data_IF_173222194700
#
_entry.id   IF_173222194700
#
_cell.length_a   1.000
_cell.length_b   1.000
_cell.length_c   1.000
_cell.angle_alpha   90.00
_cell.angle_beta   90.00
_cell.angle_gamma   90.00
#
_symmetry.space_group_name_H-M   'P 1'
#
loop_
_entity.id
_entity.type
_entity.pdbx_description
1 polymer ?
#
# COMPACT_ATOMS: atom_id res chain seq x y z
N UNK A 1 5.58 21.66 38.85
CA UNK A 1 5.29 20.95 39.75
C UNK A 1 6.00 21.92 41.16
N UNK A 2 5.12 21.35 42.25
CA UNK A 2 5.63 21.38 43.62
C UNK A 2 6.43 20.06 43.91
N UNK A 3 7.30 20.30 45.02
CA UNK A 3 7.74 19.38 45.90
C UNK A 3 6.65 18.01 46.48
N UNK A 4 5.54 17.83 46.95
CA UNK A 4 4.15 17.11 47.22
C UNK A 4 4.49 16.52 46.40
N UNK A 5 3.76 17.27 45.49
CA UNK A 5 3.10 16.43 43.77
C UNK A 5 4.46 15.76 43.45
N UNK A 6 5.87 16.09 43.05
CA UNK A 6 6.62 15.46 42.51
C UNK A 6 7.22 14.26 43.54
N UNK A 7 7.14 14.32 45.05
CA UNK A 7 7.45 13.05 45.60
C UNK A 7 6.40 11.79 45.38
N UNK A 8 5.18 12.40 45.24
CA UNK A 8 4.26 11.06 44.77
C UNK A 8 4.39 10.42 43.73
N UNK A 9 4.90 11.05 42.72
CA UNK A 9 4.97 10.60 41.24
C UNK A 9 6.66 10.05 40.75
N UNK A 10 7.36 10.34 41.51
CA UNK A 10 8.60 10.31 41.61
C UNK A 10 9.02 8.65 41.31
N UNK A 11 8.48 7.57 42.22
CA UNK A 11 8.65 6.59 41.78
C UNK A 11 8.50 5.80 40.27
N UNK A 12 7.10 6.22 40.48
CA UNK A 12 6.46 6.03 38.81
C UNK A 12 7.10 6.76 37.77
N UNK A 13 7.87 7.78 37.76
CA UNK A 13 8.66 8.22 36.95
C UNK A 13 10.06 7.44 36.49
N UNK A 14 10.43 7.16 38.04
CA UNK A 14 12.19 5.82 37.63
C UNK A 14 11.71 4.94 37.24
N UNK A 15 10.43 4.42 37.68
CA UNK A 15 10.35 2.94 36.91
C UNK A 15 9.48 3.02 35.60
N UNK A 16 9.29 4.53 34.93
CA UNK A 16 9.27 4.20 33.57
C UNK A 16 7.42 4.18 33.66
N UNK A 17 6.47 4.23 34.33
CA UNK A 17 5.38 4.36 34.59
C UNK A 17 4.26 5.17 33.78
N UNK A 18 5.08 6.59 33.70
CA UNK A 18 4.39 7.90 33.72
C UNK A 18 4.04 7.81 32.09
N UNK A 19 3.19 8.97 31.96
CA UNK A 19 3.12 9.26 30.30
C UNK A 19 4.41 10.75 30.24
N UNK A 20 4.49 10.51 28.89
CA UNK A 20 5.80 11.38 28.29
C UNK A 20 6.04 12.87 28.79
N UNK A 21 4.51 13.51 28.96
CA UNK A 21 4.52 15.30 29.38
C UNK A 21 5.00 14.70 30.45
N UNK A 22 4.24 14.03 31.74
CA UNK A 22 4.33 14.19 32.98
C UNK A 22 5.97 13.91 33.52
N UNK A 23 6.47 12.45 33.21
CA UNK A 23 7.85 12.25 33.16
C UNK A 23 9.16 13.28 32.67
N UNK A 24 8.47 14.40 31.87
CA UNK A 24 9.54 15.72 31.52
C UNK A 24 9.00 16.54 32.88
N UNK A 25 7.90 16.83 33.47
CA UNK A 25 7.79 17.79 34.15
C UNK A 25 7.71 16.97 35.23
N UNK A 26 8.40 16.16 36.49
CA UNK A 26 9.38 15.62 36.90
C UNK A 26 10.16 16.26 37.02
N UNK A 27 10.76 15.32 35.76
CA UNK A 27 12.27 15.71 35.62
C UNK A 27 12.82 17.42 35.51
N UNK A 28 12.23 18.06 35.68
CA UNK A 28 12.56 19.42 35.51
C UNK A 28 12.81 19.98 36.72
N UNK A 29 11.61 19.17 37.89
CA UNK A 29 11.44 19.24 39.18
C UNK A 29 12.59 18.82 39.57
N UNK A 30 12.63 17.35 39.31
CA UNK A 30 14.03 16.90 40.00
C UNK A 30 15.26 17.63 39.92
N UNK A 31 15.71 18.28 38.67
CA UNK A 31 16.79 19.03 38.44
C UNK A 31 16.75 20.21 39.40
N UNK A 32 15.67 21.08 39.28
CA UNK A 32 16.37 22.37 40.16
C UNK A 32 15.50 21.97 41.64
N UNK A 33 15.50 20.80 42.21
CA UNK A 33 15.48 20.49 43.92
C UNK A 33 16.03 19.54 44.32
N UNK A 34 16.91 19.98 45.18
CA UNK A 34 17.95 19.68 45.77
C UNK A 34 17.69 17.93 46.55
N UNK A 35 16.20 18.41 46.82
CA UNK A 35 15.23 17.07 47.90
C UNK A 35 14.97 16.32 46.98
N UNK A 36 14.00 16.72 46.42
CA UNK A 36 13.89 15.60 45.37
C UNK A 36 14.83 14.70 44.60
N UNK A 37 16.20 15.51 43.92
CA UNK A 37 17.30 14.98 43.63
C UNK A 37 17.96 14.16 44.27
N UNK A 38 18.07 14.08 45.63
CA UNK A 38 18.65 13.02 46.81
C UNK A 38 17.56 12.25 47.20
N UNK A 39 16.34 12.34 46.84
CA UNK A 39 15.34 11.14 47.22
C UNK A 39 14.94 9.95 45.63
N UNK A 40 15.78 10.62 44.89
CA UNK A 40 15.42 10.23 43.40
C UNK A 40 16.63 9.38 43.34
N UNK A 41 17.55 9.69 43.55
CA UNK A 41 18.93 9.23 43.57
C UNK A 41 19.26 7.86 45.02
N UNK A 42 18.25 8.26 45.94
CA UNK A 42 18.07 7.24 46.96
C UNK A 42 17.10 6.08 45.98
N UNK A 43 16.35 6.14 45.53
CA UNK A 43 15.30 5.51 44.70
C UNK A 43 16.14 4.29 43.72
N UNK A 44 17.12 5.32 43.29
CA UNK A 44 18.33 4.49 41.84
C UNK A 44 19.07 3.78 42.44
N UNK A 45 19.80 4.34 43.81
CA UNK A 45 20.50 3.42 44.58
C UNK A 45 19.92 2.17 45.27
N UNK A 46 18.62 2.14 45.46
CA UNK A 46 18.23 1.18 46.01
C UNK A 46 17.87 0.08 45.22
N UNK A 47 17.22 0.46 43.55
CA UNK A 47 17.15 -0.21 42.31
C UNK A 47 18.08 -1.00 41.77
N UNK A 48 19.53 -0.35 42.24
CA UNK A 48 20.31 -0.31 41.50
C UNK A 48 20.58 -1.93 42.48
N UNK A 49 20.33 -1.46 43.50
CA UNK A 49 21.21 -2.64 44.24
C UNK A 49 20.56 -4.31 44.22
N UNK A 50 18.94 -3.94 44.19
CA UNK A 50 17.88 -4.94 43.79
C UNK A 50 18.21 -5.67 42.46
N UNK A 51 18.65 -4.70 41.25
CA UNK A 51 19.09 -5.36 40.15
C UNK A 51 20.10 -6.14 40.22
N UNK A 52 21.29 -5.70 40.93
CA UNK A 52 22.87 -6.32 40.93
C UNK A 52 21.88 -7.67 41.54
N UNK A 53 21.64 -7.99 42.49
CA UNK A 53 21.02 -9.30 43.53
C UNK A 53 20.44 -10.17 42.33
N UNK A 54 19.73 -9.03 41.86
CA UNK A 54 18.55 -10.19 40.86
C UNK A 54 19.43 -10.53 39.95
N UNK A 55 20.16 -10.04 39.12
CA UNK A 55 20.93 -10.21 37.96
C UNK A 55 22.51 -11.71 38.31
N UNK A 56 22.62 -11.17 39.71
CA UNK A 56 23.28 -12.52 40.27
C UNK A 56 22.69 -13.65 40.29
N UNK A 57 21.45 -13.77 40.70
CA UNK A 57 20.37 -14.85 41.07
C UNK A 57 20.41 -15.25 39.71
N UNK A 58 19.83 -14.44 38.74
CA UNK A 58 19.22 -14.89 37.45
C UNK A 58 20.48 -15.58 36.78
N UNK A 59 21.87 -15.50 36.59
CA UNK A 59 22.85 -16.14 36.74
C UNK A 59 22.91 -17.67 37.01
N UNK A 60 22.69 -17.52 38.26
CA UNK A 60 22.47 -19.18 38.94
C UNK A 60 21.57 -19.97 38.11
N UNK A 61 20.57 -19.32 37.86
CA UNK A 61 19.18 -20.15 37.11
C UNK A 61 19.16 -20.18 35.40
N UNK A 62 19.80 -19.53 35.15
CA UNK A 62 20.50 -19.32 33.93
C UNK A 62 19.78 -20.46 32.54
N UNK A 63 20.24 -21.38 33.03
CA UNK A 63 19.81 -22.55 32.20
C UNK A 63 18.26 -22.95 32.01
N UNK A 64 17.40 -22.51 33.30
CA UNK A 64 15.75 -22.90 33.33
C UNK A 64 15.52 -21.71 32.97
N UNK A 65 15.96 -20.63 32.69
CA UNK A 65 15.25 -19.75 31.83
C UNK A 65 15.51 -19.71 30.53
N UNK A 66 16.62 -19.98 30.47
CA UNK A 66 16.48 -19.73 28.85
C UNK A 66 15.68 -20.94 27.93
N UNK A 67 15.24 -21.82 28.67
CA UNK A 67 14.16 -22.73 28.37
C UNK A 67 12.75 -22.18 27.98
N UNK A 68 12.76 -20.95 29.10
CA UNK A 68 11.29 -20.06 28.96
C UNK A 68 11.00 -19.24 27.85
N UNK A 69 12.68 -19.01 27.98
CA UNK A 69 12.66 -16.99 26.49
C UNK A 69 12.22 -16.92 25.20
N UNK A 70 12.05 -18.27 24.64
CA UNK A 70 11.56 -18.47 23.44
C UNK A 70 9.82 -18.56 23.54
N UNK A 71 9.61 -18.56 24.73
CA UNK A 71 8.08 -18.33 25.27
C UNK A 71 7.72 -16.98 25.14
N UNK A 72 8.37 -16.19 26.22
CA UNK A 72 8.44 -14.94 26.15
C UNK A 72 8.58 -14.04 24.85
N UNK A 73 9.50 -14.37 24.38
CA UNK A 73 9.39 -13.72 22.74
C UNK A 73 8.77 -13.70 22.04
N UNK A 74 7.87 -15.31 21.64
CA UNK A 74 6.84 -15.48 21.18
C UNK A 74 5.70 -14.29 21.49
N UNK A 75 5.60 -14.76 22.82
CA UNK A 75 4.08 -13.42 23.78
C UNK A 75 4.51 -12.59 23.51
N UNK A 76 5.39 -11.61 23.47
CA UNK A 76 6.19 -10.30 22.84
C UNK A 76 5.49 -9.74 21.31
N UNK A 77 6.35 -10.78 20.38
CA UNK A 77 5.86 -10.70 19.45
C UNK A 77 4.46 -10.42 18.79
N UNK A 78 3.64 -11.33 19.37
CA UNK A 78 1.89 -10.93 19.48
C UNK A 78 1.53 -10.53 19.88
N UNK A 79 2.19 -9.70 20.93
CA UNK A 79 1.33 -8.71 21.27
C UNK A 79 1.90 -7.03 20.39
N UNK A 80 3.11 -7.20 20.05
CA UNK A 80 3.26 -6.30 18.84
C UNK A 80 1.99 -5.95 18.70
N UNK A 81 2.01 -4.38 18.56
CA UNK A 81 0.56 -3.53 17.97
C UNK A 81 0.72 -3.85 16.57
N UNK A 82 0.27 -4.55 15.60
CA UNK A 82 0.51 -4.37 14.30
C UNK A 82 0.74 -3.23 13.65
N UNK A 83 1.40 -2.40 13.23
CA UNK A 83 2.14 -1.07 12.97
C UNK A 83 1.41 -1.21 11.35
N UNK A 84 -0.08 -1.77 11.04
CA UNK A 84 -0.69 -1.74 9.84
C UNK A 84 -1.22 -0.31 9.74
N UNK A 85 -1.38 0.61 10.18
CA UNK A 85 -1.93 2.14 10.61
C UNK A 85 -1.15 2.86 9.29
N UNK A 86 0.44 2.47 8.78
CA UNK A 86 0.30 3.51 7.96
C UNK A 86 0.36 2.86 6.38
N UNK A 87 -0.11 1.43 6.28
CA UNK A 87 -0.79 1.30 4.79
C UNK A 87 -2.20 1.47 4.68
N UNK A 88 -2.92 1.83 5.71
CA UNK A 88 -4.34 2.30 5.04
C UNK A 88 -4.30 3.20 5.28
N UNK A 89 -3.40 4.46 5.61
CA UNK A 89 -3.65 5.32 5.25
C UNK A 89 -2.77 6.14 3.70
N UNK A 90 -2.24 5.21 3.48
CA UNK A 90 -1.71 5.45 2.38
C UNK A 90 -2.54 4.93 1.49
N UNK A 91 -2.99 4.11 1.37
CA UNK A 91 -4.45 3.87 0.25
C UNK A 91 -5.58 5.01 0.43
N UNK A 92 -5.97 5.88 1.65
CA UNK A 92 -6.73 6.47 1.85
C UNK A 92 -6.16 7.82 0.62
N UNK A 93 -4.82 8.32 0.66
CA UNK A 93 -4.21 9.26 0.61
C UNK A 93 -4.34 8.92 -1.42
N UNK A 94 -4.78 8.21 -1.84
CA UNK A 94 -4.54 8.11 -3.26
C UNK A 94 -5.74 8.15 -4.40
N UNK A 95 -6.76 7.92 -3.13
CA UNK A 95 -7.66 7.98 -3.56
C UNK A 95 -8.45 9.11 -3.94
N UNK A 96 -8.07 10.57 -3.44
CA UNK A 96 -8.38 11.80 -4.34
C UNK A 96 -7.46 12.03 -5.52
N UNK A 97 -6.14 11.50 -5.24
CA UNK A 97 -5.47 11.29 -6.69
C UNK A 97 -6.05 10.53 -7.82
N UNK A 98 -6.51 9.33 -7.63
CA UNK A 98 -7.33 8.53 -8.17
C UNK A 98 -8.70 9.62 -9.38
N UNK A 99 -9.60 9.77 -8.13
CA UNK A 99 -10.55 10.49 -8.41
C UNK A 99 -10.24 11.97 -9.60
N UNK A 100 -9.47 12.80 -9.39
CA UNK A 100 -8.79 13.45 -9.92
C UNK A 100 -8.42 13.23 -11.26
N UNK A 101 -7.63 12.10 -11.14
CA UNK A 101 -7.13 11.56 -12.42
C UNK A 101 -8.47 11.29 -14.01
N UNK A 102 -9.49 10.47 -13.13
CA UNK A 102 -10.77 10.17 -14.04
C UNK A 102 -11.50 11.50 -14.54
N UNK A 103 -11.68 12.53 -13.03
CA UNK A 103 -12.15 13.37 -13.52
C UNK A 103 -11.25 13.83 -14.71
N UNK A 104 -10.25 14.26 -14.95
CA UNK A 104 -9.42 14.96 -15.68
C UNK A 104 -9.59 14.49 -17.53
N UNK A 105 -9.34 12.84 -17.03
CA UNK A 105 -9.63 11.70 -18.13
C UNK A 105 -11.02 11.86 -18.70
N UNK A 106 -12.00 12.34 -18.08
CA UNK A 106 -13.26 12.70 -18.48
C UNK A 106 -13.24 13.90 -19.34
N UNK A 107 -12.92 15.21 -18.33
CA UNK A 107 -12.70 16.64 -19.07
C UNK A 107 -11.81 16.69 -20.60
N UNK A 108 -10.81 16.38 -20.20
CA UNK A 108 -9.44 16.08 -21.35
C UNK A 108 -9.44 15.34 -22.38
N UNK A 109 -10.65 14.29 -22.38
CA UNK A 109 -10.75 13.28 -23.56
C UNK A 109 -11.19 14.04 -24.58
N UNK A 110 -10.18 14.39 -25.65
CA UNK A 110 -10.70 14.69 -26.70
C UNK A 110 -11.83 14.13 -27.44
N UNK A 111 -13.14 14.03 -27.37
CA UNK A 111 -14.80 13.97 -27.95
C UNK A 111 -14.42 13.84 -29.46
N UNK A 112 -13.75 13.86 -29.87
CA UNK A 112 -12.76 13.41 -31.51
C UNK A 112 -12.29 12.21 -31.97
N UNK A 113 -13.65 11.34 -31.82
CA UNK A 113 -13.86 9.97 -33.01
C UNK A 113 -14.95 10.23 -33.82
N UNK A 114 -15.32 11.21 -34.44
CA UNK A 114 -16.11 11.53 -35.37
C UNK A 114 -15.51 10.52 -37.04
N UNK A 115 -15.76 9.58 -36.58
CA UNK A 115 -15.70 8.52 -37.48
C UNK A 115 -17.15 8.19 -38.07
N UNK A 116 -17.52 9.03 -39.16
CA UNK A 116 -18.82 8.68 -39.62
C UNK A 116 -18.64 7.18 -40.60
N UNK A 117 -19.34 6.42 -40.50
CA UNK A 117 -19.30 5.18 -41.28
C UNK A 117 -19.14 5.41 -42.42
N UNK A 118 -18.79 4.72 -43.56
CA UNK A 118 -18.05 4.98 -44.64
C UNK A 118 -19.41 4.23 -45.52
N UNK A 119 -20.38 4.69 -45.94
CA UNK A 119 -21.56 4.06 -46.41
C UNK A 119 -20.86 4.81 -48.36
N UNK A 120 -20.30 4.01 -49.13
CA UNK A 120 -19.99 4.50 -50.93
C UNK A 120 -21.24 3.99 -51.23
N UNK A 121 -22.31 5.18 -51.64
CA UNK A 121 -23.61 4.85 -52.56
C UNK A 121 -23.71 4.46 -53.55
N UNK A 122 -22.53 4.43 -54.50
CA UNK A 122 -22.45 3.94 -55.85
C UNK A 122 -21.34 3.37 -56.00
N UNK A 123 -21.45 2.28 -56.95
CA UNK A 123 -20.07 1.69 -57.63
C UNK A 123 -20.25 1.50 -59.24
N UNK A 124 -19.27 2.41 -59.92
CA UNK A 124 -19.94 1.84 -61.72
C UNK A 124 -19.06 0.39 -62.00
N UNK A 125 -19.83 -0.33 -62.05
CA UNK A 125 -19.54 -1.60 -62.36
C UNK A 125 -20.02 -2.36 -63.86
N UNK A 126 -18.57 -2.23 -64.73
CA UNK A 126 -18.99 -2.63 -65.67
C UNK A 126 -18.36 -4.40 -65.74
N UNK A 127 -19.77 -5.17 -66.08
CA UNK A 127 -19.64 -6.32 -66.01
C UNK A 127 -19.15 -6.80 -67.69
N UNK A 128 -18.19 -7.34 -67.49
CA UNK A 128 -17.93 -8.58 -68.97
C UNK A 128 -18.21 -9.42 -68.46
N UNK A 129 -18.69 -10.53 -69.00
CA UNK A 129 -19.20 -11.66 -69.53
C UNK A 129 -19.06 -12.38 -70.37
N UNK A 130 -18.09 -13.77 -70.14
CA UNK A 130 -17.09 -14.30 -71.45
C UNK A 130 -17.39 -15.72 -70.83
N UNK A 131 -18.90 -16.02 -71.75
CA UNK A 131 -19.17 -17.67 -71.84
C UNK A 131 -17.90 -18.48 -72.99
N UNK A 132 -17.34 -19.40 -72.52
CA UNK A 132 -16.71 -20.44 -72.80
C UNK A 132 -17.58 -21.75 -72.70
N UNK A 133 -17.23 -23.06 -73.54
CA UNK A 133 -18.08 -23.88 -73.79
C UNK A 133 -17.94 -24.87 -72.46
N UNK A 134 -16.79 -24.53 -71.89
CA UNK A 134 -16.85 -25.38 -70.14
C UNK A 134 -17.10 -24.78 -68.97
N UNK A 135 -17.19 -23.23 -69.20
CA UNK A 135 -17.33 -22.24 -68.10
C UNK A 135 -18.01 -21.19 -68.20
N UNK A 136 -19.05 -20.02 -67.25
CA UNK A 136 -19.14 -18.67 -67.12
C UNK A 136 -18.26 -17.81 -66.88
N UNK A 137 -17.55 -17.22 -67.04
CA UNK A 137 -16.76 -16.43 -66.00
C UNK A 137 -17.07 -14.49 -66.09
N UNK A 138 -17.59 -14.23 -65.06
CA UNK A 138 -17.93 -12.98 -65.01
C UNK A 138 -16.87 -11.92 -64.51
N UNK A 139 -16.43 -11.16 -65.03
CA UNK A 139 -15.36 -9.94 -64.89
C UNK A 139 -15.90 -8.94 -64.17
N UNK A 140 -15.63 -8.75 -62.94
CA UNK A 140 -16.40 -7.37 -62.24
C UNK A 140 -15.07 -6.52 -62.30
N UNK A 141 -14.81 -5.21 -62.86
CA UNK A 141 -13.96 -4.23 -63.23
C UNK A 141 -14.51 -3.37 -61.79
N UNK A 142 -13.57 -3.26 -60.70
CA UNK A 142 -14.36 -2.06 -59.96
C UNK A 142 -13.40 -0.74 -59.73
N UNK A 143 -12.65 -0.56 -60.73
CA UNK A 143 -11.72 0.71 -60.93
C UNK A 143 -10.92 0.82 -60.56
N UNK A 144 -9.95 1.65 -61.22
CA UNK A 144 -7.89 1.47 -60.71
C UNK A 144 -7.14 1.04 -59.75
N UNK A 145 -8.31 1.24 -58.48
CA UNK A 145 -7.87 1.24 -56.91
C UNK A 145 -8.70 0.00 -55.95
N UNK A 146 -9.07 -0.46 -56.49
CA UNK A 146 -10.44 -1.60 -55.98
C UNK A 146 -9.70 -3.04 -56.95
N UNK A 147 -9.38 -4.16 -55.81
CA UNK A 147 -9.35 -5.39 -56.34
C UNK A 147 -10.03 -6.02 -57.54
N UNK A 148 -9.65 -6.46 -58.78
CA UNK A 148 -10.26 -6.89 -59.64
C UNK A 148 -10.82 -7.80 -59.27
N UNK A 149 -12.54 -8.47 -58.89
CA UNK A 149 -12.62 -9.59 -58.50
C UNK A 149 -13.22 -10.47 -59.90
N UNK A 150 -12.89 -12.02 -59.80
CA UNK A 150 -13.18 -12.43 -61.22
C UNK A 150 -14.29 -13.82 -60.27
N UNK A 151 -15.34 -14.32 -61.03
CA UNK A 151 -16.40 -15.26 -60.44
C UNK A 151 -16.16 -16.25 -61.82
N UNK A 152 -15.53 -17.59 -61.45
CA UNK A 152 -15.66 -19.19 -62.58
C UNK A 152 -17.14 -19.42 -61.96
N UNK A 153 -18.05 -19.95 -63.03
CA UNK A 153 -19.10 -21.02 -62.86
C UNK A 153 -18.68 -22.05 -63.15
N UNK A 154 -18.31 -22.97 -63.01
CA UNK A 154 -18.35 -24.46 -63.90
C UNK A 154 -19.45 -24.78 -63.59
N UNK A 155 -19.73 -25.14 -65.00
CA UNK A 155 -21.20 -26.06 -65.02
C UNK A 155 -21.33 -27.38 -65.13
N UNK A 156 -21.38 -27.88 -64.08
CA UNK A 156 -21.03 -29.75 -64.09
C UNK A 156 -22.82 -30.11 -64.61
N UNK A 157 -21.87 -29.94 -66.29
CA UNK A 157 -22.87 -30.82 -66.84
C UNK A 157 -22.16 -32.43 -66.64
N UNK A 158 -22.47 -33.20 -65.91
CA UNK A 158 -22.50 -35.03 -66.38
C UNK A 158 -23.40 -35.17 -65.43
#
# INVERSE_FOLDING_TARGET
MDCGKAGKVLQDEIDGRLPPAESAEVRRHVESCGACAAEADAYRRVGGMLRAWTAARAEEKAPQLEVLWPRVRAGIEERKPETGGAASIRRWLWLPVAAALAVAAIVFYPSVVNKAPFHPTSFNVTVEDLESETATVALVDKGDDLPRVIWIIENDKT
#
